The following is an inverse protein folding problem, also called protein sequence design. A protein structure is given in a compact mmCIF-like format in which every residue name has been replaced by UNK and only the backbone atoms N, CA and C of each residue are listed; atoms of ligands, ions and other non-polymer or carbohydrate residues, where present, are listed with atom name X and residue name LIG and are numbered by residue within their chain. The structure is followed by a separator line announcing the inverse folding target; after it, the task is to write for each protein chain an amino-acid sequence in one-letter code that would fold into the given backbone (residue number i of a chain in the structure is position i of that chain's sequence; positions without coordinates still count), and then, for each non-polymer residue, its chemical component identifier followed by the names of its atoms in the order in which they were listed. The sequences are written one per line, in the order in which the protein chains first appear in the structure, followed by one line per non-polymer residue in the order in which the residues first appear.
data_IF_927684215189
#
_entry.id   IF_927684215189
#
_cell.length_a   1.000
_cell.length_b   1.000
_cell.length_c   1.000
_cell.angle_alpha   90.00
_cell.angle_beta   90.00
_cell.angle_gamma   90.00
#
_symmetry.space_group_name_H-M   'P 1'
#
loop_
_entity.id
_entity.type
_entity.pdbx_description
1 polymer ?
#
# COMPACT_ATOMS: atom_id res chain seq x y z
N UNK A 1 -8.60 2.47 -5.43
CA UNK A 1 -8.79 1.26 -4.64
C UNK A 1 -9.26 1.36 -3.16
N UNK A 2 -9.68 0.89 -2.43
CA UNK A 2 -10.32 1.36 -0.87
C UNK A 2 -9.14 0.76 -0.36
N UNK A 3 -9.13 1.39 1.11
CA UNK A 3 -7.74 1.42 2.08
C UNK A 3 -7.56 -0.06 2.25
N UNK A 4 -9.04 -0.71 2.79
CA UNK A 4 -8.79 -2.00 3.54
C UNK A 4 -8.65 -2.62 3.08
N UNK A 5 -8.66 -2.82 1.24
CA UNK A 5 -8.62 -3.66 0.53
C UNK A 5 -7.26 -3.82 0.00
N UNK A 6 -6.79 -2.67 -0.13
CA UNK A 6 -5.26 -2.35 -0.25
C UNK A 6 -4.45 -3.54 0.97
N UNK A 7 -4.73 -3.03 1.89
CA UNK A 7 -4.02 -3.49 3.04
C UNK A 7 -4.15 -4.98 3.40
N UNK A 8 -5.31 -5.31 3.17
CA UNK A 8 -5.56 -6.77 3.40
C UNK A 8 -4.55 -7.88 1.75
N UNK A 9 -4.79 -6.85 0.79
CA UNK A 9 -4.11 -7.49 -0.40
C UNK A 9 -2.76 -7.38 -0.33
N UNK A 10 -2.63 -6.94 0.21
CA UNK A 10 -0.77 -6.49 0.60
C UNK A 10 -0.37 -7.10 1.84
N UNK A 11 -0.82 -7.57 2.58
CA UNK A 11 -0.36 -8.20 3.58
C UNK A 11 -0.47 -10.19 3.36
N UNK A 12 -1.57 -9.72 2.38
CA UNK A 12 -2.11 -11.90 2.09
C UNK A 12 -2.89 -12.03 2.95
N UNK A 13 -3.62 -11.62 3.70
CA UNK A 13 -4.64 -12.00 4.98
C UNK A 13 -5.97 -11.79 4.66
N UNK A 14 -6.36 -12.75 5.76
CA UNK A 14 -7.99 -12.79 5.47
C UNK A 14 -8.73 -12.09 6.06
N UNK A 15 -10.60 -12.34 5.79
CA UNK A 15 -10.56 -11.18 7.17
C UNK A 15 -10.85 -10.92 8.84
N UNK A 16 -10.73 -12.75 9.37
CA UNK A 16 -10.52 -12.73 10.53
C UNK A 16 -8.74 -12.06 11.19
N UNK A 17 -7.73 -11.92 10.40
CA UNK A 17 -6.45 -12.16 10.31
C UNK A 17 -6.66 -10.31 10.40
N UNK A 18 -7.32 -9.31 10.15
CA UNK A 18 -7.56 -7.87 9.94
C UNK A 18 -7.78 -7.75 11.92
N UNK A 19 -8.89 -8.39 12.35
CA UNK A 19 -8.58 -7.87 14.17
C UNK A 19 -7.43 -8.72 14.45
N UNK A 20 -6.15 -8.85 13.79
CA UNK A 20 -5.50 -9.25 14.67
C UNK A 20 -4.62 -7.72 15.64
N UNK A 21 -4.28 -7.99 16.88
CA UNK A 21 -3.15 -6.97 17.27
C UNK A 21 -2.36 -6.21 16.77
N UNK A 22 -2.80 -5.23 16.65
CA UNK A 22 -1.38 -4.38 15.78
C UNK A 22 -2.00 -4.47 14.12
N UNK A 23 -2.29 -4.81 13.18
CA UNK A 23 -2.78 -5.22 12.31
C UNK A 23 -2.99 -3.48 11.43
N UNK A 24 -4.18 -3.02 12.19
CA UNK A 24 -3.96 -1.52 11.88
C UNK A 24 -2.85 -0.69 12.18
N UNK A 25 -2.51 -0.60 13.24
CA UNK A 25 -0.82 -0.16 12.91
C UNK A 25 -0.16 -0.34 11.63
N UNK A 26 -0.01 -1.39 11.26
CA UNK A 26 1.03 -1.98 9.84
C UNK A 26 -0.01 -1.22 8.85
N UNK A 27 -1.09 -1.25 8.97
CA UNK A 27 -2.06 -0.19 7.69
C UNK A 27 -1.63 1.21 7.49
N UNK A 28 -1.68 1.50 8.78
CA UNK A 28 -1.58 3.26 9.27
C UNK A 28 0.46 3.51 8.52
N UNK A 29 1.60 2.85 8.82
CA UNK A 29 2.12 2.79 8.00
C UNK A 29 2.29 2.35 6.87
N UNK A 30 2.30 1.53 6.03
CA UNK A 30 1.95 1.44 4.95
C UNK A 30 1.28 2.04 4.26
N UNK A 31 0.00 2.24 4.18
CA UNK A 31 -0.45 3.79 3.91
C UNK A 31 0.22 5.29 4.10
N UNK A 32 1.09 5.22 4.91
CA UNK A 32 1.81 6.72 5.30
C UNK A 32 2.75 6.67 3.91
N UNK A 33 3.20 5.36 4.27
CA UNK A 33 4.64 5.36 3.18
C UNK A 33 4.25 5.78 1.72
N UNK A 34 2.96 4.72 1.12
CA UNK A 34 2.72 4.52 -0.68
C UNK A 34 1.99 5.92 -1.00
N UNK A 35 1.30 6.26 0.33
CA UNK A 35 1.01 7.70 -0.25
C UNK A 35 1.58 9.31 0.04
N UNK A 36 2.50 8.97 0.97
CA UNK A 36 3.98 9.91 0.99
C UNK A 36 3.17 11.32 2.42
N UNK A 37 2.56 10.73 3.38
CA UNK A 37 1.52 11.57 4.34
C UNK A 37 2.07 10.53 5.48
N UNK A 38 2.06 11.81 6.44
CA UNK A 38 2.28 11.45 8.20
C UNK A 38 1.24 10.41 8.90
N UNK A 39 2.07 9.31 9.66
CA UNK A 39 1.00 8.43 10.07
C UNK A 39 -0.15 9.09 11.17
N UNK A 40 0.53 9.99 11.33
CA UNK A 40 -0.97 10.70 12.42
C UNK A 40 -2.34 11.42 11.40
N UNK A 41 -1.61 11.43 10.07
CA UNK A 41 -2.70 11.94 9.38
C UNK A 41 -3.33 10.71 8.88
N UNK A 42 -3.08 9.89 8.33
CA UNK A 42 -3.64 8.70 8.29
C UNK A 42 -4.57 7.79 9.58
N UNK A 43 -4.15 8.08 10.53
CA UNK A 43 -4.61 7.80 11.89
C UNK A 43 -5.94 8.16 11.56
N UNK A 44 -6.07 10.01 11.77
CA UNK A 44 -6.96 10.45 11.59
C UNK A 44 -8.36 10.10 10.44
N UNK A 45 -8.25 9.69 9.68
CA UNK A 45 -9.02 9.10 8.45
C UNK A 45 -10.21 7.95 9.25
N UNK A 46 -10.30 7.51 10.64
CA UNK A 46 -11.23 7.10 11.05
C UNK A 46 -10.57 5.77 11.98
N UNK A 47 -11.26 5.11 12.76
CA UNK A 47 -11.12 4.17 13.62
C UNK A 47 -11.53 2.83 12.84
N UNK A 48 -11.04 2.12 13.17
CA UNK A 48 -10.83 0.53 12.45
C UNK A 48 -9.89 0.36 11.09
N UNK A 49 -10.01 -0.27 10.46
CA UNK A 49 -9.85 -0.44 9.31
C UNK A 49 -10.25 -0.31 7.53
N UNK A 50 -11.07 0.71 7.95
CA UNK A 50 -11.79 0.66 6.74
C UNK A 50 -11.27 2.25 6.37
N UNK A 51 -11.04 3.08 7.25
CA UNK A 51 -10.28 4.70 7.05
C UNK A 51 -11.54 5.22 5.98
N UNK A 52 -12.42 5.91 7.09
CA UNK A 52 -13.73 6.86 5.91
C UNK A 52 -13.54 7.59 5.52
N UNK A 53 -12.38 8.29 6.31
CA UNK A 53 -11.87 10.02 5.81
C UNK A 53 -10.66 9.48 5.16
N UNK A 54 -10.11 8.42 4.11
CA UNK A 54 -9.27 9.11 3.07
C UNK A 54 -9.86 9.50 1.96
N UNK A 55 -9.55 10.83 1.31
CA UNK A 55 -9.31 11.45 -0.11
C UNK A 55 -9.47 10.19 -1.13
N UNK A 56 -10.71 10.90 -2.05
CA UNK A 56 -10.69 9.83 -3.10
C UNK A 56 -9.54 10.20 -4.05
N UNK A 57 -8.80 10.90 -4.14
CA UNK A 57 -7.98 10.76 -4.87
C UNK A 57 -6.51 10.17 -4.93
N UNK A 58 -6.79 9.44 -3.54
CA UNK A 58 -5.50 8.62 -3.04
C UNK A 58 -5.85 7.22 -3.67
N UNK A 59 -6.87 7.16 -3.93
CA UNK A 59 -7.55 5.29 -4.36
C UNK A 59 -6.66 5.44 -5.46
N UNK A 60 -6.27 6.06 -6.66
CA UNK A 60 -5.64 5.68 -7.65
C UNK A 60 -4.49 5.70 -7.14
N UNK A 61 -3.55 6.07 -6.43
CA UNK A 61 -2.09 5.77 -5.56
C UNK A 61 -2.09 4.09 -5.34
N UNK A 62 -3.25 3.97 -4.42
CA UNK A 62 -3.26 2.54 -4.00
C UNK A 62 -3.15 1.30 -4.90
N UNK A 63 -4.02 1.59 -6.21
CA UNK A 63 -4.10 1.45 -7.38
C UNK A 63 -2.81 0.56 -8.35
N UNK A 64 -2.17 1.81 -8.55
CA UNK A 64 -0.91 2.03 -8.83
C UNK A 64 0.39 0.73 -7.86
N UNK A 65 0.47 1.83 -6.49
CA UNK A 65 1.28 0.26 -5.83
C UNK A 65 1.14 -0.78 -5.51
N UNK A 66 0.19 -1.19 -5.60
CA UNK A 66 -0.65 -2.41 -5.92
C UNK A 66 -0.27 -3.08 -7.35
N UNK A 67 -0.46 -2.45 -8.19
CA UNK A 67 -0.52 -3.12 -9.87
C UNK A 67 1.42 -3.17 -9.90
N UNK A 68 2.22 -2.18 -9.45
CA UNK A 68 3.68 -2.52 -9.36
C UNK A 68 4.25 -3.42 -8.38
N UNK A 69 3.14 -3.58 -6.91
CA UNK A 69 3.88 -4.92 -6.45
C UNK A 69 3.59 -5.90 -6.93
N UNK A 70 2.40 -6.01 -7.83
CA UNK A 70 2.41 -7.51 -8.18
C UNK A 70 3.10 -7.96 -9.53
N UNK A 71 3.11 -6.82 -10.47
CA UNK A 71 4.62 -6.85 -11.80
C UNK A 71 5.45 -7.38 -11.25
N UNK A 72 6.39 -6.95 -10.03
CA UNK A 72 7.42 -7.10 -9.12
C UNK A 72 7.34 -9.17 -8.66
N UNK A 73 6.10 -9.44 -8.18
CA UNK A 73 6.02 -10.73 -7.25
C UNK A 73 5.28 -12.15 -8.71
N UNK A 74 5.07 -11.49 -9.84
CA UNK A 74 5.15 -12.21 -10.66
C UNK A 74 5.74 -12.29 -11.74
N UNK A 75 6.60 -11.30 -11.36
CA UNK A 75 7.82 -10.74 -12.58
C UNK A 75 8.58 -12.37 -12.54
N UNK A 76 9.15 -13.25 -13.80
CA UNK A 76 10.40 -13.67 -14.12
C UNK A 76 11.78 -12.38 -13.58
N UNK A 77 12.60 -13.09 -13.65
CA UNK A 77 14.03 -12.68 -13.12
C UNK A 77 14.18 -11.33 -14.00
N UNK A 78 14.03 -11.49 -14.95
CA UNK A 78 14.39 -10.62 -16.07
C UNK A 78 13.80 -9.15 -15.99
N UNK A 79 12.39 -9.13 -15.70
CA UNK A 79 11.81 -7.99 -15.44
C UNK A 79 11.71 -7.73 -14.28
N UNK A 80 11.97 -8.57 -13.27
CA UNK A 80 12.66 -7.77 -11.74
C UNK A 80 13.65 -6.79 -11.71
N UNK A 81 14.39 -7.64 -12.91
CA UNK A 81 15.91 -6.10 -12.78
C UNK A 81 15.75 -5.48 -13.90
N UNK A 82 14.53 -5.21 -14.66
CA UNK A 82 14.31 -3.90 -16.01
C UNK A 82 13.96 -3.17 -15.08
N UNK A 83 12.70 -3.66 -13.68
CA UNK A 83 11.95 -2.86 -13.07
C UNK A 83 13.01 -1.75 -12.37
N UNK A 84 14.11 -2.82 -11.08
CA UNK A 84 15.16 -2.20 -10.45
C UNK A 84 16.21 -1.27 -11.19
N UNK A 85 16.07 -1.24 -12.47
CA UNK A 85 17.02 -0.43 -13.49
C UNK A 85 16.34 1.07 -13.71
N UNK A 86 15.13 0.56 -14.04
CA UNK A 86 14.00 1.86 -14.22
C UNK A 86 13.77 2.81 -12.96
N UNK A 87 13.58 2.03 -12.20
CA UNK A 87 13.57 2.88 -10.34
C UNK A 87 14.64 3.75 -9.92
N UNK A 88 16.17 2.87 -10.28
CA UNK A 88 17.20 3.63 -10.27
C UNK A 88 17.01 4.99 -11.02
N UNK A 89 17.24 5.06 -12.42
CA UNK A 89 17.40 6.13 -13.12
C UNK A 89 16.64 7.27 -12.48
N UNK A 90 15.18 6.73 -11.96
CA UNK A 90 14.03 7.47 -11.61
C UNK A 90 14.61 8.40 -10.45
N UNK A 91 15.36 7.67 -9.64
CA UNK A 91 15.90 8.66 -8.04
C UNK A 91 17.01 9.19 -8.57
N UNK A 92 17.66 8.93 -9.56
CA UNK A 92 19.05 9.60 -9.95
C UNK A 92 18.47 11.43 -11.03
N UNK A 93 17.30 10.81 -11.20
CA UNK A 93 16.63 11.98 -11.89
C UNK A 93 16.31 13.61 -11.23
#
# INVERSE_FOLDING_TARGET
MKPRQFCRLWFNVSEEDEKARGYRKQCVKLLSRVIGLEEDTIDRWGSGVDFPGMPDQYENTLGYAMTIKRMLEEGGRSQREIFQAVLKELEDS
#
